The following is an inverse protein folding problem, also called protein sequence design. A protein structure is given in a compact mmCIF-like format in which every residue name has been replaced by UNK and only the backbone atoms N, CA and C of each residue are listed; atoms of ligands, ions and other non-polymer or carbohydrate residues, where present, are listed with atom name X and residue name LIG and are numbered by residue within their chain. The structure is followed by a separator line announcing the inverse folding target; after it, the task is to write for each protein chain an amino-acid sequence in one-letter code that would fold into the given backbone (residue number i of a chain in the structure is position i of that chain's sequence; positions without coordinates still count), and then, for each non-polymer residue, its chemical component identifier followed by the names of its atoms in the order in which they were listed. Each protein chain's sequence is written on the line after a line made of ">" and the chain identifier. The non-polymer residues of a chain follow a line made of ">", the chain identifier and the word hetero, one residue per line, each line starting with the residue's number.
data_IF_531372794443
#
_entry.id   IF_531372794443
#
_cell.length_a   1.000
_cell.length_b   1.000
_cell.length_c   1.000
_cell.angle_alpha   90.00
_cell.angle_beta   90.00
_cell.angle_gamma   90.00
#
_symmetry.space_group_name_H-M   'P 1'
#
loop_
_entity.id
_entity.type
_entity.pdbx_description
1 polymer ?
#
# COMPACT_ATOMS: atom_id res chain seq x y z
N UNK A 1 -45.79 -44.00 -29.87
CA UNK A 1 -44.30 -43.76 -29.86
C UNK A 1 -44.22 -42.24 -29.59
N UNK A 2 -44.15 -41.56 -28.43
CA UNK A 2 -43.95 -40.38 -27.77
C UNK A 2 -42.34 -39.98 -28.06
N UNK A 3 -41.73 -39.02 -28.69
CA UNK A 3 -40.43 -38.78 -28.58
C UNK A 3 -40.50 -37.63 -27.55
N UNK A 4 -39.60 -38.19 -26.57
CA UNK A 4 -39.11 -37.05 -26.01
C UNK A 4 -38.13 -36.09 -25.90
N UNK A 5 -38.16 -34.69 -26.61
CA UNK A 5 -37.12 -34.02 -26.92
C UNK A 5 -36.28 -33.92 -25.17
N UNK A 6 -35.22 -33.99 -24.97
CA UNK A 6 -34.47 -33.24 -23.89
C UNK A 6 -33.69 -31.81 -24.41
N UNK A 7 -34.02 -31.08 -23.79
CA UNK A 7 -33.87 -29.77 -24.05
C UNK A 7 -32.70 -29.92 -22.81
N UNK A 8 -31.24 -30.02 -23.46
CA UNK A 8 -30.63 -29.61 -21.95
C UNK A 8 -29.69 -28.20 -22.52
N UNK A 9 -30.22 -27.45 -21.28
CA UNK A 9 -29.93 -26.35 -20.66
C UNK A 9 -28.70 -26.29 -20.18
N UNK A 10 -28.00 -25.42 -21.33
CA UNK A 10 -26.26 -25.75 -20.79
C UNK A 10 -26.48 -24.03 -19.95
N UNK A 11 -26.43 -23.99 -18.68
CA UNK A 11 -25.56 -22.76 -18.19
C UNK A 11 -24.47 -22.53 -18.26
N UNK A 12 -24.24 -21.72 -18.83
CA UNK A 12 -22.90 -20.85 -18.85
C UNK A 12 -23.06 -20.14 -17.53
N UNK A 13 -22.56 -20.97 -16.41
CA UNK A 13 -21.68 -20.09 -15.00
C UNK A 13 -20.96 -19.32 -15.73
N UNK A 14 -21.13 -17.49 -16.24
CA UNK A 14 -20.29 -16.27 -16.40
C UNK A 14 -19.35 -16.69 -15.44
N UNK A 15 -18.12 -17.07 -15.65
CA UNK A 15 -16.69 -16.62 -14.98
C UNK A 15 -16.89 -15.11 -15.08
N UNK A 16 -17.09 -14.43 -14.40
CA UNK A 16 -17.12 -12.83 -14.66
C UNK A 16 -15.21 -12.60 -14.58
N UNK A 17 -15.21 -13.04 -15.24
CA UNK A 17 -13.42 -12.60 -15.75
C UNK A 17 -13.62 -10.52 -15.74
N UNK A 18 -13.42 -9.96 -14.81
CA UNK A 18 -13.68 -8.66 -14.85
C UNK A 18 -12.78 -8.20 -16.01
N UNK A 19 -13.16 -7.56 -16.59
CA UNK A 19 -11.95 -7.47 -17.61
C UNK A 19 -11.53 -6.14 -17.49
N UNK A 20 -9.73 -6.24 -17.55
CA UNK A 20 -8.75 -5.22 -16.86
C UNK A 20 -8.81 -4.14 -17.23
N UNK A 21 -8.92 -3.14 -17.04
CA UNK A 21 -8.86 -1.85 -17.87
C UNK A 21 -7.40 -1.83 -18.73
N UNK A 22 -7.71 -1.23 -19.72
CA UNK A 22 -6.09 -1.32 -20.64
C UNK A 22 -5.17 -0.08 -19.81
N UNK A 23 -3.93 -0.26 -19.52
CA UNK A 23 -3.53 0.88 -19.30
C UNK A 23 -3.56 2.38 -19.25
N UNK A 24 -3.42 3.21 -19.07
CA UNK A 24 -4.10 4.75 -18.82
C UNK A 24 -2.78 5.50 -19.56
N UNK A 25 -1.38 4.96 -18.81
CA UNK A 25 -0.33 5.33 -19.56
C UNK A 25 0.60 4.53 -19.77
N UNK A 26 1.86 4.29 -20.64
CA UNK A 26 2.85 3.86 -20.93
C UNK A 26 4.29 4.18 -20.07
N UNK A 27 4.90 2.88 -19.48
CA UNK A 27 6.19 3.01 -18.22
C UNK A 27 7.21 3.03 -19.03
N UNK A 28 8.45 3.27 -19.54
CA UNK A 28 9.81 2.76 -19.02
C UNK A 28 10.16 1.95 -17.62
N UNK A 29 10.61 1.02 -17.44
CA UNK A 29 10.94 0.90 -16.31
C UNK A 29 12.24 0.56 -16.02
N UNK A 30 12.70 0.72 -14.81
CA UNK A 30 14.58 0.92 -14.49
C UNK A 30 15.05 -0.96 -15.09
N UNK A 31 15.93 -1.11 -15.63
CA UNK A 31 16.35 -2.58 -15.52
C UNK A 31 17.44 -2.29 -14.07
N UNK A 32 17.49 -3.25 -13.36
CA UNK A 32 18.42 -3.51 -12.46
C UNK A 32 19.24 -4.58 -12.58
N UNK A 33 20.04 -4.57 -12.71
CA UNK A 33 21.24 -5.38 -13.17
C UNK A 33 22.25 -5.25 -12.19
N UNK A 34 22.50 -4.56 -11.16
CA UNK A 34 23.50 -4.28 -10.16
C UNK A 34 22.82 -3.48 -8.67
N UNK A 35 24.24 -4.37 -7.23
CA UNK A 35 23.05 -3.62 -6.41
C UNK A 35 23.63 -2.03 -6.54
N UNK A 36 22.61 -1.43 -5.99
CA UNK A 36 22.74 0.20 -6.17
C UNK A 36 23.35 0.63 -4.16
N UNK A 37 24.57 0.70 -3.92
CA UNK A 37 25.14 0.73 -2.20
C UNK A 37 24.27 1.86 -1.60
N UNK A 38 24.00 2.39 -1.78
CA UNK A 38 22.78 2.95 -1.52
C UNK A 38 21.04 2.44 -0.44
N UNK A 39 20.85 1.40 -1.81
CA UNK A 39 19.43 1.11 -1.63
C UNK A 39 19.58 -0.02 -0.61
N UNK A 40 20.89 -0.71 -0.62
CA UNK A 40 21.22 -1.87 0.11
C UNK A 40 21.25 -1.40 1.47
N UNK A 41 22.16 -0.13 1.49
CA UNK A 41 22.50 0.06 2.92
C UNK A 41 21.24 0.19 3.54
N UNK A 42 19.98 0.99 2.90
CA UNK A 42 18.45 1.59 3.54
C UNK A 42 17.49 -0.02 3.74
N UNK A 43 17.73 -0.91 2.55
CA UNK A 43 17.19 -2.57 2.55
C UNK A 43 17.95 -2.85 4.24
N UNK A 44 19.48 -2.64 4.38
CA UNK A 44 19.84 -3.60 5.59
C UNK A 44 19.32 -2.98 7.02
N UNK A 45 19.00 -1.72 7.01
CA UNK A 45 18.27 -0.54 8.42
C UNK A 45 17.29 -0.83 8.54
N UNK A 46 16.37 -2.21 7.86
CA UNK A 46 14.80 -2.34 7.62
C UNK A 46 14.97 -3.09 9.15
N UNK A 47 13.99 -2.40 9.84
CA UNK A 47 14.14 -2.92 11.34
C UNK A 47 13.29 -3.80 11.86
N UNK A 48 13.43 -4.90 12.49
CA UNK A 48 12.32 -6.39 13.27
C UNK A 48 12.02 -5.81 14.22
N UNK A 49 12.27 -5.20 14.58
CA UNK A 49 11.86 -4.77 16.20
C UNK A 49 10.85 -3.44 15.86
N UNK A 50 10.72 -3.12 14.80
CA UNK A 50 10.39 -1.22 14.41
C UNK A 50 9.04 -2.08 13.35
N UNK A 51 9.13 -3.39 13.37
CA UNK A 51 7.94 -4.02 12.48
C UNK A 51 7.68 -4.34 13.80
N UNK A 52 7.90 -5.35 14.35
CA UNK A 52 7.30 -5.50 15.10
C UNK A 52 6.18 -5.08 16.29
N UNK A 53 7.11 -3.80 16.82
CA UNK A 53 6.52 -2.78 17.89
C UNK A 53 5.28 -2.27 16.82
N UNK A 54 5.40 -2.56 15.62
CA UNK A 54 4.41 -1.60 15.00
C UNK A 54 3.07 -2.81 14.84
N UNK A 55 3.27 -3.77 14.34
CA UNK A 55 2.18 -5.23 14.59
C UNK A 55 1.63 -5.32 15.86
N UNK A 56 2.83 -5.36 17.06
CA UNK A 56 2.10 -5.24 18.50
C UNK A 56 1.08 -3.98 18.15
N UNK A 57 1.48 -2.85 17.96
CA UNK A 57 0.80 -1.48 18.03
C UNK A 57 -0.64 -1.39 17.89
N UNK A 58 -0.76 -1.90 16.28
CA UNK A 58 -1.89 -2.54 16.03
C UNK A 58 -2.71 -3.22 16.13
N UNK A 59 -2.25 -4.42 16.89
CA UNK A 59 -2.88 -5.52 17.32
C UNK A 59 -3.61 -4.94 18.93
N UNK A 60 -3.11 -4.03 19.46
CA UNK A 60 -3.57 -3.59 20.90
C UNK A 60 -4.82 -3.09 20.61
N UNK A 61 -5.37 -2.31 19.33
CA UNK A 61 -6.69 -2.27 19.08
C UNK A 61 -7.64 -3.24 18.96
N UNK A 62 -8.91 -3.23 19.78
CA UNK A 62 -9.33 -4.40 19.91
C UNK A 62 -10.13 -5.05 18.66
N UNK A 63 -10.46 -3.88 17.62
CA UNK A 63 -10.99 -4.31 16.54
C UNK A 63 -10.59 -2.66 15.93
N UNK A 64 -10.12 -3.20 14.33
CA UNK A 64 -9.69 -1.83 13.34
C UNK A 64 -10.57 -1.92 11.91
N UNK A 65 -12.04 -2.96 11.75
CA UNK A 65 -13.09 -2.61 11.18
C UNK A 65 -13.38 -1.29 10.99
N UNK A 66 -13.23 -0.84 9.75
CA UNK A 66 -13.77 0.55 9.34
C UNK A 66 -14.80 1.49 10.01
N UNK A 67 -16.02 0.64 10.72
CA UNK A 67 -16.78 0.92 11.61
C UNK A 67 -16.68 0.96 12.63
N UNK A 68 -15.63 0.15 13.18
CA UNK A 68 -15.01 0.35 15.00
C UNK A 68 -14.89 1.53 15.35
N UNK A 69 -15.38 1.84 16.57
CA UNK A 69 -14.87 3.16 17.60
C UNK A 69 -13.61 3.52 17.51
N UNK A 70 -12.40 2.47 17.17
CA UNK A 70 -11.01 2.82 17.23
C UNK A 70 -10.38 2.77 16.02
N UNK A 71 -11.06 2.54 14.93
CA UNK A 71 -10.60 3.23 13.37
C UNK A 71 -10.08 4.18 13.48
N UNK A 72 -10.90 5.73 14.06
CA UNK A 72 -10.23 6.67 14.03
C UNK A 72 -8.88 7.03 14.77
N UNK A 73 -8.54 6.56 16.13
CA UNK A 73 -7.35 6.17 16.70
C UNK A 73 -6.33 5.70 15.81
N UNK A 74 -6.52 4.89 15.06
CA UNK A 74 -5.15 4.21 14.40
C UNK A 74 -5.46 5.21 13.26
N UNK A 75 -5.92 5.36 12.30
CA UNK A 75 -6.06 6.79 11.45
C UNK A 75 -4.99 7.89 12.11
N UNK A 76 -5.54 8.61 13.29
CA UNK A 76 -4.56 9.74 14.07
C UNK A 76 -3.04 8.94 14.36
N UNK A 77 -3.13 8.01 14.31
CA UNK A 77 -1.76 7.51 14.96
C UNK A 77 -1.36 6.85 13.80
N UNK A 78 -1.30 7.02 13.01
CA UNK A 78 -0.76 6.59 11.56
C UNK A 78 -0.36 7.90 10.72
N UNK A 79 -1.29 8.90 10.69
CA UNK A 79 -1.10 10.38 10.09
C UNK A 79 -0.33 10.98 11.29
N UNK A 80 -0.18 10.89 12.49
CA UNK A 80 0.74 11.39 13.74
C UNK A 80 2.36 10.75 13.12
N UNK A 81 2.43 9.64 13.29
CA UNK A 81 3.57 9.10 12.63
C UNK A 81 4.48 9.91 11.37
N UNK A 82 3.69 9.66 10.11
CA UNK A 82 4.34 10.29 9.19
C UNK A 82 4.27 11.44 9.23
N UNK A 83 3.09 12.78 9.56
CA UNK A 83 3.93 14.27 10.47
C UNK A 83 5.24 14.23 10.88
N UNK A 84 5.73 13.11 11.74
CA UNK A 84 7.05 12.76 12.39
C UNK A 84 7.85 12.64 11.42
N UNK A 85 7.95 12.54 10.08
CA UNK A 85 9.40 12.09 9.41
C UNK A 85 9.13 13.84 8.79
N UNK A 86 11.00 14.49 8.65
CA UNK A 86 11.25 14.93 8.09
C UNK A 86 11.26 15.19 6.51
N UNK A 87 11.13 14.65 5.87
CA UNK A 87 10.95 14.09 4.50
C UNK A 87 9.59 14.10 3.74
N UNK A 88 8.57 13.95 4.62
CA UNK A 88 7.51 13.72 4.69
C UNK A 88 6.47 14.88 4.44
N UNK A 89 6.33 15.66 3.25
CA UNK A 89 5.97 16.91 2.67
C UNK A 89 4.38 17.03 2.94
N UNK A 90 3.53 16.50 3.26
CA UNK A 90 2.38 16.39 3.17
C UNK A 90 1.42 14.85 3.84
N UNK A 91 1.12 14.88 4.67
CA UNK A 91 -0.09 14.02 5.45
C UNK A 91 -1.25 14.16 5.20
N UNK A 92 -2.19 13.89 4.49
CA UNK A 92 -3.58 14.09 4.60
C UNK A 92 -4.51 12.95 4.51
N UNK A 93 -5.77 13.33 4.73
CA UNK A 93 -6.97 12.11 5.06
C UNK A 93 -7.75 12.02 3.72
N UNK A 94 -7.97 10.95 3.24
CA UNK A 94 -8.56 11.03 1.70
C UNK A 94 -9.60 10.16 2.42
N UNK A 95 -11.23 11.56 2.05
CA UNK A 95 -12.25 10.77 2.54
C UNK A 95 -13.11 10.23 1.85
N UNK A 96 -13.78 9.01 1.95
CA UNK A 96 -14.83 8.50 1.23
C UNK A 96 -15.76 8.11 1.98
N UNK A 97 -16.75 7.80 1.16
CA UNK A 97 -18.16 6.99 1.84
C UNK A 97 -18.38 5.58 1.74
N UNK A 98 -18.27 4.73 2.45
CA UNK A 98 -18.95 3.19 2.89
C UNK A 98 -20.52 3.61 2.00
N UNK A 99 -20.22 2.49 1.11
CA UNK A 99 -21.89 2.27 0.57
C UNK A 99 -22.08 0.67 0.59
N UNK A 100 -21.83 -0.27 1.63
CA UNK A 100 -22.06 -1.29 1.59
C UNK A 100 -23.36 -2.15 2.26
N UNK A 101 -24.18 -2.60 1.57
CA UNK A 101 -25.19 -3.74 1.83
C UNK A 101 -25.24 -4.22 3.04
N UNK A 102 -25.90 -3.78 4.37
CA UNK A 102 -25.86 -4.35 5.74
C UNK A 102 -24.54 -3.53 6.70
N UNK A 103 -24.23 -2.40 6.19
CA UNK A 103 -23.61 -1.47 6.92
C UNK A 103 -23.59 -0.31 7.06
N UNK A 104 -23.63 0.80 8.25
CA UNK A 104 -23.94 1.95 8.21
C UNK A 104 -23.36 2.69 7.08
N UNK A 105 -23.88 3.47 6.32
CA UNK A 105 -23.26 4.55 5.76
C UNK A 105 -22.49 5.31 5.99
N UNK A 106 -21.09 5.42 5.98
CA UNK A 106 -20.18 6.28 6.71
C UNK A 106 -18.83 6.81 5.83
N UNK A 107 -18.67 7.69 6.47
CA UNK A 107 -16.83 8.19 6.10
C UNK A 107 -16.19 8.13 6.71
N UNK A 108 -15.49 7.29 6.08
CA UNK A 108 -13.89 6.52 6.25
C UNK A 108 -12.64 7.32 5.54
N UNK A 109 -11.81 7.37 5.81
CA UNK A 109 -10.41 7.86 5.51
C UNK A 109 -9.25 7.14 5.10
N UNK A 110 -8.68 6.90 4.13
CA UNK A 110 -7.52 5.99 3.65
C UNK A 110 -6.43 7.76 4.34
N UNK A 111 -5.01 6.81 4.77
CA UNK A 111 -4.09 7.72 5.48
C UNK A 111 -2.88 8.01 4.50
N UNK A 112 -2.71 8.48 3.62
CA UNK A 112 -1.46 9.45 2.70
C UNK A 112 -0.66 10.18 2.61
N UNK A 113 0.42 9.61 3.06
CA UNK A 113 2.23 10.54 3.21
C UNK A 113 2.18 10.30 2.07
N UNK A 114 2.74 11.76 1.86
CA UNK A 114 3.27 12.43 0.20
C UNK A 114 4.93 12.58 0.23
N UNK A 115 5.72 12.38 -0.77
CA UNK A 115 7.22 12.67 -0.40
C UNK A 115 7.43 13.18 -1.97
N UNK A 116 7.08 14.40 -2.28
CA UNK A 116 7.27 15.08 -3.84
C UNK A 116 8.76 14.69 -4.42
N UNK A 117 8.85 14.14 -5.51
CA UNK A 117 9.69 14.20 -6.30
C UNK A 117 10.01 15.77 -7.02
N UNK A 118 11.58 15.26 -7.11
CA UNK A 118 12.34 16.55 -7.67
C UNK A 118 12.79 17.27 -9.16
N UNK A 119 12.31 15.67 -9.72
CA UNK A 119 12.86 15.94 -11.12
C UNK A 119 11.25 15.81 -12.12
N UNK A 120 10.19 14.59 -11.94
CA UNK A 120 9.09 14.52 -12.51
C UNK A 120 7.94 14.19 -11.49
N UNK A 121 7.91 15.39 -10.46
CA UNK A 121 6.91 15.27 -9.40
C UNK A 121 5.37 15.02 -9.79
N UNK A 122 5.25 15.18 -11.20
CA UNK A 122 3.57 14.86 -11.60
C UNK A 122 3.52 13.20 -11.92
N UNK A 123 4.70 12.21 -11.76
CA UNK A 123 4.91 10.87 -11.93
C UNK A 123 5.00 10.52 -10.32
N UNK A 124 4.10 9.12 -10.39
CA UNK A 124 3.78 8.76 -8.49
C UNK A 124 4.30 7.10 -9.10
N UNK A 125 4.92 6.96 -7.75
CA UNK A 125 5.25 5.68 -7.32
C UNK A 125 4.19 5.22 -5.76
N UNK A 126 3.32 4.31 -5.66
CA UNK A 126 2.81 4.55 -4.45
C UNK A 126 3.15 3.20 -3.86
N UNK A 127 3.11 2.55 -3.37
CA UNK A 127 3.50 1.63 -1.77
C UNK A 127 2.70 1.88 -0.58
N UNK A 128 1.39 0.45 -0.80
CA UNK A 128 0.53 0.90 0.60
C UNK A 128 -0.28 -0.35 1.40
N UNK A 129 -0.63 -0.23 1.92
CA UNK A 129 -1.67 -1.62 2.79
C UNK A 129 -2.73 -0.99 3.39
N UNK A 130 -3.97 -1.89 3.70
CA UNK A 130 -4.77 -1.18 4.47
C UNK A 130 -4.48 -1.67 6.11
N UNK A 131 -5.65 -0.65 6.89
CA UNK A 131 -4.83 -0.81 8.68
C UNK A 131 -6.09 -1.21 9.07
N UNK A 132 -7.07 -1.15 8.30
CA UNK A 132 -8.57 -1.91 8.81
C UNK A 132 -7.95 -3.04 9.18
N UNK A 133 -8.92 -4.11 10.07
CA UNK A 133 -9.14 -5.76 10.22
C UNK A 133 -10.42 -6.34 10.14
N UNK A 134 -10.65 -7.17 10.09
CA UNK A 134 -11.93 -8.29 10.10
C UNK A 134 -11.54 -9.27 10.76
N UNK A 135 -12.49 -9.94 11.58
CA UNK A 135 -12.89 -11.48 11.91
C UNK A 135 -13.81 -12.59 11.51
N UNK A 136 -14.30 -11.88 10.28
CA UNK A 136 -15.42 -12.99 9.93
C UNK A 136 -16.72 -12.76 10.65
N UNK A 137 -17.30 -12.28 11.72
CA UNK A 137 -18.26 -11.63 11.98
C UNK A 137 -18.62 -10.11 11.82
N UNK A 138 -19.99 -10.35 11.24
CA UNK A 138 -20.72 -8.84 11.46
C UNK A 138 -21.39 -8.57 12.45
N UNK A 139 -21.48 -8.62 13.42
CA UNK A 139 -21.82 -8.07 14.73
C UNK A 139 -20.92 -6.79 15.04
N UNK A 140 -21.28 -5.98 16.30
CA UNK A 140 -21.31 -4.95 16.64
C UNK A 140 -19.49 -5.14 16.74
N UNK A 141 -18.53 -4.00 16.12
CA UNK A 141 -17.18 -4.75 16.29
C UNK A 141 -16.73 -4.21 17.44
N UNK A 142 -17.22 -3.48 17.92
CA UNK A 142 -16.49 -3.30 19.74
C UNK A 142 -16.84 -4.56 20.19
N UNK A 143 -17.66 -5.26 19.98
CA UNK A 143 -17.66 -6.41 21.17
C UNK A 143 -16.96 -7.99 20.83
N UNK A 144 -16.45 -7.19 19.42
CA UNK A 144 -15.45 -8.83 18.71
C UNK A 144 -14.21 -8.18 18.27
N UNK A 145 -13.17 -9.00 18.81
CA UNK A 145 -11.93 -8.74 18.97
C UNK A 145 -11.55 -9.29 17.32
N UNK A 146 -10.82 -8.65 16.50
CA UNK A 146 -10.21 -8.89 15.18
C UNK A 146 -8.49 -8.09 14.96
N UNK A 147 -7.48 -8.88 16.20
CA UNK A 147 -6.26 -7.97 16.09
C UNK A 147 -5.59 -7.66 14.33
N UNK A 148 -5.98 -8.24 13.18
CA UNK A 148 -5.34 -8.75 12.25
C UNK A 148 -3.61 -8.34 12.32
N UNK A 149 -3.11 -9.28 12.91
CA UNK A 149 -1.82 -9.24 12.82
C UNK A 149 -1.24 -9.14 11.93
N UNK A 150 -1.22 -9.85 11.08
CA UNK A 150 -0.67 -10.42 9.17
C UNK A 150 -1.69 -10.19 8.46
N UNK A 151 -2.95 -9.87 9.00
CA UNK A 151 -4.33 -9.17 7.59
C UNK A 151 -4.70 -8.34 8.49
N UNK A 152 -3.75 -6.95 8.43
CA UNK A 152 -2.81 -6.83 7.40
C UNK A 152 -1.79 -5.93 8.23
N UNK A 153 -1.86 -5.91 10.06
CA UNK A 153 -0.57 -5.10 10.03
C UNK A 153 0.78 -5.18 10.33
N UNK A 154 1.12 -6.26 9.03
CA UNK A 154 2.66 -6.55 8.51
C UNK A 154 2.81 -5.65 7.46
N UNK A 155 2.03 -5.17 6.67
CA UNK A 155 1.65 -4.53 5.63
C UNK A 155 2.02 -3.13 5.93
N UNK A 156 1.02 -2.50 6.92
CA UNK A 156 1.72 -1.24 7.48
C UNK A 156 2.71 -1.29 7.47
N UNK A 157 3.41 -1.96 8.94
CA UNK A 157 5.04 -1.47 9.57
C UNK A 157 5.66 -1.40 8.00
N UNK A 158 5.55 -3.08 7.04
CA UNK A 158 6.50 -3.13 5.82
C UNK A 158 6.59 -1.28 4.79
N UNK A 159 5.38 -1.10 5.22
CA UNK A 159 4.99 0.50 4.80
C UNK A 159 5.62 1.13 5.35
N UNK A 160 5.35 1.68 6.57
CA UNK A 160 5.82 2.26 7.74
C UNK A 160 7.80 2.36 7.19
N UNK A 161 8.22 1.10 7.73
CA UNK A 161 9.62 0.92 7.53
C UNK A 161 10.15 1.87 6.07
N UNK A 162 9.49 1.51 4.90
CA UNK A 162 9.77 1.94 3.84
C UNK A 162 9.79 3.48 3.90
N UNK A 163 8.81 4.01 4.24
CA UNK A 163 8.48 5.82 4.57
C UNK A 163 9.51 6.00 5.51
N UNK A 164 9.88 5.63 6.84
CA UNK A 164 11.00 5.70 7.66
C UNK A 164 12.03 6.23 7.16
N UNK A 165 12.72 5.38 6.26
CA UNK A 165 14.05 5.20 5.56
C UNK A 165 13.93 6.07 4.25
N UNK A 166 13.48 6.23 3.25
CA UNK A 166 12.94 6.53 1.76
C UNK A 166 12.80 8.42 2.55
N UNK A 167 12.16 8.57 3.30
CA UNK A 167 12.19 10.22 3.52
C UNK A 167 13.00 11.13 3.55
N UNK A 168 14.06 10.35 3.82
CA UNK A 168 15.39 10.66 4.15
C UNK A 168 16.09 11.13 2.88
N UNK A 169 15.64 10.71 1.91
CA UNK A 169 16.53 11.12 0.41
C UNK A 169 15.50 11.83 -0.27
N UNK A 170 16.34 11.94 -1.88
CA UNK A 170 15.22 13.14 -2.63
C UNK A 170 15.30 11.83 -4.14
N UNK A 171 14.35 12.02 -4.25
CA UNK A 171 13.70 10.73 -5.70
C UNK A 171 13.13 12.01 -7.05
N UNK A 172 13.54 11.32 -7.92
CA UNK A 172 12.83 11.86 -9.44
C UNK A 172 11.23 12.08 -8.93
N UNK A 173 10.84 10.97 -8.75
CA UNK A 173 9.25 11.25 -8.78
C UNK A 173 8.77 11.13 -7.17
N UNK A 174 7.58 11.58 -7.39
CA UNK A 174 6.55 11.81 -6.25
C UNK A 174 6.26 10.09 -5.81
N UNK A 175 6.54 10.12 -3.96
CA UNK A 175 6.01 8.47 -3.60
C UNK A 175 4.74 9.07 -2.88
N UNK A 176 3.82 8.09 -2.55
CA UNK A 176 3.17 8.13 -1.62
C UNK A 176 2.83 6.95 -1.26
N UNK A 177 3.11 6.90 0.49
CA UNK A 177 3.23 6.13 1.27
C UNK A 177 1.71 6.01 1.62
N UNK A 178 0.58 4.63 0.93
CA UNK A 178 -0.80 4.76 1.48
C UNK A 178 -1.18 3.73 2.29
N UNK A 179 -1.95 4.46 2.94
CA UNK A 179 -2.94 3.10 4.11
C UNK A 179 -3.88 3.18 3.97
N UNK A 180 -4.77 2.19 3.21
CA UNK A 180 -6.64 1.77 3.09
C UNK A 180 -6.87 1.80 3.57
N UNK A 181 -8.72 2.32 4.30
CA UNK A 181 -9.58 1.62 4.86
C UNK A 181 -10.51 1.05 4.57
N UNK A 182 -11.16 0.18 4.88
CA UNK A 182 -12.59 -0.22 4.25
C UNK A 182 -11.78 -1.69 3.29
N UNK A 183 -11.06 -2.39 3.01
CA UNK A 183 -10.15 -3.08 2.65
C UNK A 183 -11.39 -4.45 2.54
N UNK A 184 -11.33 -4.78 3.89
CA UNK A 184 -12.22 -6.16 4.48
C UNK A 184 -13.63 -5.58 4.40
N UNK A 185 -13.83 -5.02 3.85
CA UNK A 185 -15.42 -4.66 3.08
C UNK A 185 -15.31 -4.96 1.88
N UNK A 186 -14.72 -4.90 0.91
CA UNK A 186 -14.52 -5.41 -0.61
C UNK A 186 -13.45 -4.15 -1.32
N UNK A 187 -12.17 -3.71 -0.62
CA UNK A 187 -11.55 -2.86 -1.66
C UNK A 187 -12.28 -1.31 -1.45
N UNK A 188 -12.85 -1.14 -0.59
CA UNK A 188 -13.81 0.52 -0.72
C UNK A 188 -12.54 1.62 -1.24
N UNK A 189 -11.84 1.29 0.46
CA UNK A 189 -10.77 2.99 0.35
C UNK A 189 -10.18 2.86 -1.04
N UNK A 190 -9.59 1.68 -1.18
CA UNK A 190 -8.21 2.09 -2.37
C UNK A 190 -8.85 2.13 -3.83
N UNK A 191 -10.39 1.63 -3.71
CA UNK A 191 -10.98 1.97 -5.20
C UNK A 191 -11.61 3.31 -5.27
N UNK A 192 -12.01 3.81 -4.43
CA UNK A 192 -12.54 4.72 -4.76
C UNK A 192 -11.15 5.67 -4.62
N UNK A 193 -9.92 5.83 -4.21
CA UNK A 193 -9.00 6.04 -4.65
C UNK A 193 -8.16 6.12 -6.21
N UNK A 194 -8.45 4.89 -6.08
CA UNK A 194 -7.70 4.48 -8.02
C UNK A 194 -8.40 5.28 -8.83
N UNK A 195 -9.85 5.15 -8.45
CA UNK A 195 -10.84 5.77 -9.47
C UNK A 195 -11.12 6.62 -9.95
N UNK A 196 -10.49 7.90 -8.55
CA UNK A 196 -10.66 9.32 -8.57
C UNK A 196 -9.05 9.60 -9.65
N UNK A 197 -8.02 8.99 -9.28
CA UNK A 197 -6.80 9.41 -9.81
C UNK A 197 -6.81 9.05 -11.38
N UNK A 198 -7.43 7.90 -11.69
CA UNK A 198 -7.98 7.54 -13.22
C UNK A 198 -8.84 8.65 -13.78
N UNK A 199 -9.77 9.17 -12.88
CA UNK A 199 -10.50 10.31 -13.31
C UNK A 199 -10.19 11.56 -13.73
N UNK A 200 -8.94 11.63 -13.08
CA UNK A 200 -8.24 12.70 -12.84
C UNK A 200 -7.06 12.93 -13.28
N UNK A 201 -6.53 11.55 -14.39
CA UNK A 201 -5.72 11.06 -15.37
C UNK A 201 -3.99 11.50 -14.79
N UNK A 202 -4.12 11.34 -13.33
CA UNK A 202 -3.04 11.10 -12.53
C UNK A 202 -2.17 10.02 -13.11
N UNK A 203 -0.79 10.24 -13.10
CA UNK A 203 0.20 9.43 -13.57
C UNK A 203 0.92 8.58 -12.88
N UNK A 204 0.41 7.52 -12.23
CA UNK A 204 0.62 6.45 -11.25
C UNK A 204 1.69 5.36 -12.04
N UNK A 205 2.74 5.74 -12.28
CA UNK A 205 3.97 4.78 -12.67
C UNK A 205 4.30 3.24 -12.17
N UNK A 206 3.56 3.11 -11.22
CA UNK A 206 3.00 2.06 -10.28
C UNK A 206 2.77 1.82 -8.77
N UNK A 207 1.91 0.59 -8.53
CA UNK A 207 1.45 0.23 -7.09
C UNK A 207 2.26 -0.81 -6.62
N UNK A 208 2.92 -0.85 -5.65
CA UNK A 208 3.34 -2.07 -4.79
C UNK A 208 2.20 -2.44 -3.42
N UNK A 209 1.57 -3.14 -3.27
CA UNK A 209 0.74 -3.62 -2.64
C UNK A 209 1.29 -4.10 -1.15
N UNK A 210 1.56 -4.19 0.22
CA UNK A 210 2.14 -5.10 1.05
C UNK A 210 0.46 -5.75 1.48
N UNK A 211 0.47 -7.06 1.99
CA UNK A 211 -0.84 -8.00 2.34
C UNK A 211 -0.29 -9.10 2.55
N UNK A 212 -0.23 -9.39 4.12
CA UNK A 212 -0.17 -10.11 4.64
C UNK A 212 1.47 -11.10 4.18
N UNK A 213 2.62 -10.91 4.92
CA UNK A 213 3.58 -11.15 4.90
C UNK A 213 4.32 -11.48 6.23
N UNK A 214 4.14 -12.10 6.92
CA UNK A 214 4.01 -12.88 8.37
C UNK A 214 4.40 -13.73 8.40
N UNK A 215 3.36 -14.84 8.17
CA UNK A 215 2.96 -16.12 8.32
C UNK A 215 4.25 -17.08 7.38
N UNK A 216 4.89 -17.76 7.73
CA UNK A 216 5.55 -19.36 6.96
C UNK A 216 5.84 -20.64 7.56
N UNK A 217 4.94 -21.43 6.66
CA UNK A 217 4.37 -22.75 7.49
C UNK A 217 5.57 -23.82 7.85
N UNK A 218 5.26 -24.42 8.28
CA UNK A 218 6.23 -25.64 9.27
C UNK A 218 7.27 -25.92 7.88
N UNK A 219 8.28 -25.82 8.17
CA UNK A 219 9.32 -26.48 7.45
C UNK A 219 9.71 -25.85 5.72
N UNK A 220 8.89 -24.60 5.54
CA UNK A 220 9.42 -24.20 4.76
C UNK A 220 10.27 -23.06 4.31
N UNK A 221 11.01 -22.89 3.61
CA UNK A 221 12.00 -21.70 3.52
C UNK A 221 10.98 -20.51 3.15
N UNK A 222 12.27 -18.95 3.66
CA UNK A 222 11.29 -17.66 2.93
C UNK A 222 11.17 -17.68 1.90
N UNK A 223 10.26 -17.48 1.28
CA UNK A 223 9.72 -17.37 -0.50
C UNK A 223 8.68 -16.35 -0.58
N UNK A 224 8.33 -15.64 -1.69
CA UNK A 224 8.05 -15.02 -2.43
C UNK A 224 7.14 -14.91 -3.44
N UNK A 225 5.75 -14.89 -3.22
CA UNK A 225 4.87 -15.09 -4.26
C UNK A 225 4.61 -13.69 -4.95
N UNK A 226 4.60 -13.59 -6.11
CA UNK A 226 4.21 -12.37 -7.10
C UNK A 226 3.07 -12.43 -7.02
N UNK A 227 1.81 -11.73 -7.25
CA UNK A 227 0.67 -11.64 -8.11
C UNK A 227 0.34 -10.50 -8.70
N UNK A 228 0.01 -10.23 -9.78
CA UNK A 228 -0.10 -9.73 -11.05
C UNK A 228 -0.54 -10.12 -12.19
N UNK A 229 -1.09 -9.02 -12.75
CA UNK A 229 -2.05 -9.52 -14.16
C UNK A 229 -0.93 -8.89 -15.06
N UNK A 230 -1.29 -10.01 -16.42
CA UNK A 230 -0.33 -9.96 -17.25
C UNK A 230 0.68 -8.90 -18.01
N UNK A 231 -1.24 -7.48 -18.29
CA UNK A 231 -0.27 -6.52 -18.77
C UNK A 231 0.83 -5.51 -17.73
N UNK A 232 1.17 -5.97 -16.42
CA UNK A 232 1.68 -5.35 -15.80
C UNK A 232 3.09 -6.06 -15.47
N UNK A 233 3.67 -7.37 -16.53
CA UNK A 233 4.61 -8.17 -16.76
C UNK A 233 6.03 -7.08 -16.98
N UNK A 234 6.09 -5.84 -17.42
CA UNK A 234 7.67 -5.17 -17.49
C UNK A 234 7.61 -4.48 -16.04
N UNK A 235 6.70 -4.28 -15.20
CA UNK A 235 6.81 -3.84 -13.87
C UNK A 235 6.91 -4.43 -12.71
N UNK A 236 6.34 -5.75 -13.29
CA UNK A 236 6.65 -7.55 -12.34
C UNK A 236 8.05 -7.57 -12.72
N UNK A 237 8.58 -7.40 -14.48
CA UNK A 237 10.04 -7.83 -14.51
C UNK A 237 11.12 -6.86 -13.57
N UNK A 238 10.93 -5.65 -13.48
CA UNK A 238 11.41 -4.95 -12.61
C UNK A 238 11.86 -5.13 -11.16
N UNK A 239 10.72 -5.81 -10.29
CA UNK A 239 10.62 -6.20 -9.62
C UNK A 239 10.79 -7.10 -9.09
N UNK A 240 11.26 -8.33 -9.96
CA UNK A 240 11.74 -9.71 -10.12
C UNK A 240 13.26 -9.25 -10.32
N UNK A 241 13.94 -8.60 -10.94
CA UNK A 241 15.19 -7.67 -10.98
C UNK A 241 15.87 -7.51 -9.69
N UNK A 242 14.64 -6.72 -8.83
CA UNK A 242 15.09 -6.32 -7.58
C UNK A 242 15.51 -7.53 -6.34
N UNK A 243 14.20 -8.43 -6.53
CA UNK A 243 14.78 -9.82 -5.66
C UNK A 243 15.73 -10.46 -5.95
N UNK A 244 15.73 -10.45 -7.38
CA UNK A 244 17.11 -11.67 -7.80
C UNK A 244 18.50 -10.81 -7.64
N UNK A 245 18.59 -9.26 -7.73
CA UNK A 245 19.78 -8.83 -7.09
C UNK A 245 19.90 -8.90 -5.83
N UNK A 246 19.51 -8.23 -4.99
CA UNK A 246 19.12 -8.28 -3.44
C UNK A 246 19.03 -9.31 -2.99
N UNK A 247 18.65 -9.96 -3.13
CA UNK A 247 18.40 -11.68 -2.03
C UNK A 247 18.41 -12.92 -3.04
N UNK A 248 19.61 -13.50 -4.11
CA UNK A 248 19.68 -14.37 -5.24
C UNK A 248 19.29 -15.62 -4.23
N UNK A 249 19.47 -15.78 -3.29
CA UNK A 249 19.17 -16.99 -2.96
C UNK A 249 17.53 -17.47 -2.21
N UNK A 250 16.68 -16.38 -2.28
CA UNK A 250 15.46 -16.36 -1.66
C UNK A 250 14.26 -16.72 -3.46
N UNK A 251 13.49 -17.89 -3.22
CA UNK A 251 12.72 -18.04 -3.80
C UNK A 251 11.66 -16.86 -4.53
N UNK A 252 11.76 -16.74 -5.55
CA UNK A 252 10.60 -15.14 -6.18
C UNK A 252 10.00 -16.01 -6.79
N UNK A 253 8.58 -16.38 -7.14
CA UNK A 253 7.32 -16.68 -8.17
C UNK A 253 6.29 -15.77 -8.62
N UNK A 254 6.26 -15.90 -9.69
CA UNK A 254 5.18 -15.88 -10.38
C UNK A 254 3.93 -16.06 -10.14
N UNK A 255 3.13 -15.61 -9.17
CA UNK A 255 1.89 -16.43 -9.23
C UNK A 255 0.27 -15.53 -9.32
N UNK A 256 -0.64 -16.17 -9.14
CA UNK A 256 -2.32 -15.60 -9.31
C UNK A 256 -2.76 -15.69 -8.18
N UNK A 257 -3.59 -15.41 -7.60
CA UNK A 257 -4.79 -15.29 -6.31
C UNK A 257 -5.89 -15.97 -6.92
N UNK A 258 -5.93 -17.22 -6.59
CA UNK A 258 -7.06 -17.91 -6.95
C UNK A 258 -8.29 -17.93 -5.96
N UNK A 259 -7.87 -17.59 -4.91
CA UNK A 259 -9.55 -16.83 -4.11
C UNK A 259 -8.70 -15.74 -3.46
N UNK A 260 -9.81 -14.63 -2.83
CA UNK A 260 -9.46 -13.33 -2.47
C UNK A 260 -8.74 -12.41 -3.03
N UNK A 261 -8.87 -11.40 -3.15
CA UNK A 261 -8.37 -9.81 -3.74
C UNK A 261 -7.76 -9.59 -3.09
N UNK A 262 -6.97 -8.13 -3.13
CA UNK A 262 -6.25 -6.87 -1.98
C UNK A 262 -6.46 -5.72 -3.09
N UNK A 263 -6.32 -4.74 -2.42
CA UNK A 263 -6.14 -3.33 -2.94
C UNK A 263 -5.20 -3.09 -4.71
N UNK A 264 -4.61 -4.09 -4.64
CA UNK A 264 -3.76 -3.78 -6.41
C UNK A 264 -4.57 -4.12 -7.25
N UNK A 265 -5.75 -5.03 -6.90
CA UNK A 265 -6.63 -5.11 -7.95
C UNK A 265 -7.50 -3.54 -8.18
N UNK A 266 -7.86 -2.91 -7.14
CA UNK A 266 -8.52 -1.58 -7.09
C UNK A 266 -7.64 -0.41 -8.70
N UNK A 267 -6.49 -0.56 -8.45
CA UNK A 267 -5.55 0.08 -9.37
C UNK A 267 -5.62 -0.49 -10.71
N UNK A 268 -5.52 -2.25 -10.44
CA UNK A 268 -5.10 -2.44 -12.21
C UNK A 268 -6.81 -2.23 -12.85
N UNK A 269 -7.94 -2.55 -11.66
CA UNK A 269 -9.33 -1.72 -12.63
C UNK A 269 -9.11 -1.10 -12.64
N UNK A 270 -8.38 0.02 -12.87
CA UNK A 270 -8.11 1.42 -13.04
C UNK A 270 -7.15 2.07 -14.41
N UNK A 271 -6.59 1.01 -14.80
CA UNK A 271 -5.60 1.27 -15.58
C UNK A 271 -4.11 1.53 -15.19
N UNK A 272 -4.23 1.21 -13.98
CA UNK A 272 -2.92 1.06 -13.13
C UNK A 272 -2.24 -0.29 -13.07
N UNK A 273 -0.44 0.15 -13.34
CA UNK A 273 -0.15 -0.96 -12.83
C UNK A 273 0.63 -1.49 -11.66
N UNK A 274 -0.11 -2.45 -11.37
CA UNK A 274 0.22 -3.14 -9.81
C UNK A 274 0.61 -4.39 -9.66
N UNK A 275 0.99 -4.72 -8.21
CA UNK A 275 2.03 -5.72 -8.05
C UNK A 275 1.53 -6.19 -6.52
N UNK A 276 1.49 -7.20 -5.90
CA UNK A 276 0.94 -8.10 -4.53
C UNK A 276 2.08 -8.69 -4.66
N UNK A 277 3.13 -8.48 -3.79
CA UNK A 277 3.86 -9.63 -3.04
C UNK A 277 3.15 -10.08 -2.30
N UNK A 278 3.18 -11.49 -1.76
CA UNK A 278 2.38 -12.19 -1.21
C UNK A 278 3.13 -13.35 -0.31
N UNK A 279 2.99 -13.92 0.88
CA UNK A 279 3.89 -14.91 1.53
C UNK A 279 3.30 -16.38 0.90
N UNK A 280 2.21 -16.80 0.71
CA UNK A 280 2.40 -17.82 -0.19
C UNK A 280 0.40 -17.89 -0.53
N UNK A 281 0.42 -18.16 -2.03
CA UNK A 281 -1.06 -18.31 -2.34
C UNK A 281 -1.52 -19.77 -2.31
N UNK A 282 -0.85 -20.68 -2.00
CA UNK A 282 -1.49 -21.57 -1.57
C UNK A 282 -1.48 -22.68 -0.02
N UNK A 283 -0.78 -21.55 0.66
CA UNK A 283 -0.56 -22.26 2.14
C UNK A 283 -0.55 -20.49 2.99
N UNK A 284 -0.84 -19.81 2.60
CA UNK A 284 -1.32 -18.52 3.46
C UNK A 284 -1.86 -18.96 4.83
N UNK A 285 -1.55 -18.03 5.62
CA UNK A 285 -1.89 -17.96 7.02
C UNK A 285 -3.63 -18.24 7.25
N UNK A 286 -3.51 -19.62 7.93
CA UNK A 286 -4.72 -20.15 8.16
C UNK A 286 -5.98 -19.48 9.50
N UNK A 287 -5.33 -18.47 10.18
CA UNK A 287 -4.77 -17.83 11.08
C UNK A 287 -6.20 -16.21 11.00
N UNK A 288 -5.70 -15.68 9.40
CA UNK A 288 -6.59 -14.62 8.92
C UNK A 288 -8.27 -14.71 9.91
N UNK A 289 -8.79 -13.34 9.38
CA UNK A 289 -10.33 -13.41 9.98
C UNK A 289 -10.44 -14.23 10.88
N UNK A 290 -9.85 -14.09 12.10
CA UNK A 290 -10.20 -14.61 13.58
C UNK A 290 -9.21 -13.81 14.85
N UNK A 291 -9.64 -14.13 15.80
CA UNK A 291 -9.15 -13.40 16.90
C UNK A 291 -8.09 -13.97 16.86
N UNK A 292 -7.29 -15.19 15.92
CA UNK A 292 -5.98 -15.66 16.25
C UNK A 292 -4.95 -15.22 15.62
N UNK A 293 -5.69 -14.05 14.70
CA UNK A 293 -4.50 -13.24 13.51
C UNK A 293 -3.95 -12.66 14.57
N UNK A 294 -2.98 -12.84 15.31
CA UNK A 294 -1.91 -12.46 16.18
C UNK A 294 -0.40 -12.54 15.99
N UNK A 295 0.89 -11.67 16.77
CA UNK A 295 2.21 -12.10 16.77
C UNK A 295 2.13 -13.51 17.83
N UNK A 296 3.04 -14.03 17.06
CA UNK A 296 3.64 -15.77 17.44
C UNK A 296 2.98 -16.96 17.09
N UNK A 297 1.28 -16.40 16.03
CA UNK A 297 0.63 -17.69 15.83
C UNK A 297 0.57 -17.40 14.10
N UNK A 298 -0.12 -15.82 13.43
CA UNK A 298 -0.46 -16.00 12.63
C UNK A 298 1.09 -14.96 11.54
N UNK A 299 1.88 -14.14 12.54
CA UNK A 299 3.15 -13.39 12.21
C UNK A 299 3.73 -14.97 12.85
N UNK A 300 4.38 -15.37 11.97
CA UNK A 300 5.21 -16.81 13.47
C UNK A 300 6.39 -16.01 12.59
N UNK A 301 6.93 -15.42 11.33
CA UNK A 301 8.45 -15.27 11.09
C UNK A 301 8.25 -14.00 10.58
N UNK A 302 8.90 -12.57 11.45
CA UNK A 302 9.23 -11.50 11.35
C UNK A 302 10.47 -11.47 10.48
N UNK A 303 11.57 -12.42 10.21
CA UNK A 303 12.39 -11.91 9.59
C UNK A 303 12.12 -12.01 7.69
N UNK A 304 10.63 -12.89 7.75
CA UNK A 304 9.97 -12.74 6.37
C UNK A 304 9.65 -11.72 6.13
N UNK A 305 8.92 -10.78 7.08
CA UNK A 305 8.08 -9.91 7.23
C UNK A 305 9.47 -8.42 6.70
N UNK A 306 10.21 -8.57 7.52
CA UNK A 306 11.43 -7.43 7.17
C UNK A 306 11.88 -7.99 6.12
N UNK A 307 12.36 -9.11 5.17
CA UNK A 307 12.90 -9.31 4.12
C UNK A 307 11.63 -8.68 2.38
N UNK A 308 10.37 -9.15 3.13
CA UNK A 308 9.37 -8.36 2.01
C UNK A 308 9.01 -6.70 2.42
N UNK A 309 9.24 -6.25 3.42
CA UNK A 309 9.79 -4.90 3.54
C UNK A 309 10.93 -4.24 3.03
N UNK A 310 11.82 -4.75 3.20
CA UNK A 310 13.01 -4.71 2.03
C UNK A 310 12.79 -4.58 1.00
N UNK A 311 12.80 -5.56 0.33
CA UNK A 311 12.26 -5.51 -1.00
C UNK A 311 11.16 -4.59 -1.71
N UNK A 312 9.96 -4.58 -1.07
CA UNK A 312 9.34 -3.02 -0.91
C UNK A 312 10.11 -1.72 -1.24
N UNK A 313 10.96 -1.96 -0.33
CA UNK A 313 11.75 -0.46 -0.40
C UNK A 313 12.33 -0.18 -0.86
N UNK A 314 13.01 -1.29 -1.79
CA UNK A 314 14.49 -1.48 -2.97
C UNK A 314 13.53 -1.01 -4.29
N UNK A 315 12.66 -2.04 -4.28
CA UNK A 315 11.61 -1.45 -5.75
C UNK A 315 11.02 -0.07 -6.01
N UNK A 316 10.38 0.56 -4.76
CA UNK A 316 10.08 1.59 -4.30
C UNK A 316 10.90 2.98 -4.85
N UNK A 317 12.08 2.43 -4.26
CA UNK A 317 13.58 3.14 -4.35
C UNK A 317 13.96 3.51 -5.94
N UNK A 318 14.05 2.38 -6.81
CA UNK A 318 14.10 2.15 -8.21
C UNK A 318 12.93 2.75 -9.16
N UNK A 319 12.18 2.51 -8.53
CA UNK A 319 11.21 3.01 -9.41
C UNK A 319 10.92 4.30 -8.90
N UNK A 320 11.04 5.21 -7.87
CA UNK A 320 11.01 6.67 -7.82
C UNK A 320 12.23 7.40 -8.33
N UNK A 321 13.37 6.51 -8.84
CA UNK A 321 14.41 6.90 -9.00
C UNK A 321 15.37 7.92 -8.11
N UNK A 322 15.94 7.01 -7.06
CA UNK A 322 16.60 6.82 -5.65
C UNK A 322 18.00 8.51 -6.53
N UNK A 323 17.52 9.89 -6.22
CA UNK A 323 19.04 10.72 -6.34
C UNK A 323 20.08 10.47 -5.26
N UNK A 324 20.93 10.45 -5.31
CA UNK A 324 22.51 9.72 -4.75
C UNK A 324 22.70 11.20 -3.71
N UNK A 325 22.15 12.04 -3.67
CA UNK A 325 21.85 13.41 -2.25
C UNK A 325 21.35 12.72 -1.61
N UNK A 326 21.77 12.43 -0.40
CA UNK A 326 21.16 12.61 1.25
C UNK A 326 20.39 14.18 1.08
N UNK A 327 19.56 14.30 1.77
CA UNK A 327 18.82 15.63 1.95
C UNK A 327 20.11 15.98 3.14
N UNK A 328 20.62 17.03 2.82
CA UNK A 328 21.23 18.05 3.40
C UNK A 328 20.10 18.78 4.26
N UNK A 329 20.62 18.51 6.02
CA UNK A 329 20.16 19.26 6.84
C UNK A 329 19.72 20.38 6.28
N UNK A 330 18.61 20.50 5.47
CA UNK A 330 18.32 22.23 4.99
C UNK A 330 17.48 22.69 6.79
N UNK A 331 18.45 23.55 6.77
CA UNK A 331 18.08 24.80 7.41
C UNK A 331 16.37 25.38 7.36
N UNK A 332 15.63 24.65 8.14
CA UNK A 332 14.20 24.83 8.18
C UNK A 332 13.90 26.45 8.34
N UNK A 333 14.10 27.09 6.84
CA UNK A 333 13.07 27.89 7.02
C UNK A 333 11.85 27.82 6.88
N UNK A 334 11.05 28.24 8.28
CA UNK A 334 10.06 28.29 8.72
C UNK A 334 9.00 28.94 8.07
N UNK A 335 7.99 28.19 7.66
CA UNK A 335 7.12 28.64 6.56
C UNK A 335 5.72 28.03 7.19
N UNK A 336 5.22 29.48 7.77
CA UNK A 336 3.58 29.27 8.39
C UNK A 336 3.04 29.44 6.73
N UNK A 337 1.91 28.53 7.14
CA UNK A 337 0.19 28.55 6.56
C UNK A 337 -1.02 28.58 7.15
N UNK A 338 -1.00 29.85 6.98
CA UNK A 338 -2.56 30.27 7.83
C UNK A 338 -3.62 30.85 7.03
N UNK A 339 -5.19 30.42 7.39
CA UNK A 339 -5.65 29.50 8.14
C UNK A 339 -5.65 28.49 7.88
N UNK A 340 -5.30 26.91 8.49
CA UNK A 340 -5.23 25.47 7.20
C UNK A 340 -6.32 25.04 8.42
N UNK A 341 -7.18 24.42 7.84
CA UNK A 341 -7.90 24.36 6.61
C UNK A 341 -8.41 25.90 6.41
N UNK A 342 -8.16 26.17 5.07
CA UNK A 342 -8.45 27.56 4.35
C UNK A 342 -9.62 27.54 3.52
N UNK A 343 -10.54 28.25 3.55
CA UNK A 343 -11.90 28.66 3.13
C UNK A 343 -11.76 29.59 1.77
N UNK A 344 -10.81 30.79 1.42
CA UNK A 344 -10.99 31.63 0.75
C UNK A 344 -9.35 32.08 0.64
N UNK A 345 -8.71 31.82 1.47
CA UNK A 345 -7.25 32.64 1.29
C UNK A 345 -6.53 31.87 2.33
N UNK A 346 -5.32 31.91 1.90
CA UNK A 346 -4.09 31.04 2.49
C UNK A 346 -3.08 32.64 2.89
N UNK A 347 -2.38 32.53 3.98
CA UNK A 347 -1.39 33.44 4.14
C UNK A 347 0.10 32.74 4.07
N UNK A 348 0.90 33.08 3.17
CA UNK A 348 2.16 32.09 3.48
C UNK A 348 3.43 32.88 3.89
N UNK A 349 3.85 32.77 5.02
CA UNK A 349 4.81 33.21 5.77
C UNK A 349 6.21 32.97 5.71
N UNK A 350 7.27 32.97 5.05
CA UNK A 350 8.61 32.38 5.15
C UNK A 350 9.78 33.45 5.61
N UNK A 351 10.60 32.69 6.52
CA UNK A 351 11.12 34.21 6.95
C UNK A 351 12.30 34.55 5.81
N UNK A 352 12.98 33.43 5.22
CA UNK A 352 13.98 34.07 4.15
C UNK A 352 13.48 34.78 2.47
N UNK A 353 11.93 35.14 2.70
CA UNK A 353 11.44 34.97 1.87
C UNK A 353 10.91 34.14 0.31
N UNK A 354 9.77 34.13 -0.03
CA UNK A 354 8.93 33.23 -0.97
C UNK A 354 9.71 33.85 -2.51
N UNK A 355 10.19 32.94 -3.40
CA UNK A 355 10.85 33.11 -4.59
C UNK A 355 9.66 32.34 -6.05
N UNK A 356 9.22 31.25 -4.74
CA UNK A 356 7.62 30.41 -5.99
C UNK A 356 6.92 29.97 -5.35
N UNK A 357 5.47 30.13 -5.37
CA UNK A 357 4.75 29.02 -4.65
C UNK A 357 4.35 28.36 -5.75
N UNK A 358 3.86 26.78 -5.70
CA UNK A 358 3.25 26.16 -6.59
C UNK A 358 2.06 25.54 -6.07
N UNK A 359 0.95 25.62 -6.09
CA UNK A 359 -0.44 24.82 -5.02
C UNK A 359 -0.85 23.50 -6.20
N UNK A 360 -0.95 22.38 -5.26
CA UNK A 360 -1.54 21.69 -6.54
C UNK A 360 -2.99 20.73 -5.21
N UNK A 361 -3.59 20.02 -6.23
CA UNK A 361 -4.82 20.09 -5.70
C UNK A 361 -4.47 18.35 -5.04
N UNK A 362 -5.51 18.02 -4.30
CA UNK A 362 -4.82 16.60 -3.56
C UNK A 362 -4.79 15.22 -4.07
N UNK A 363 -5.09 15.52 -5.71
CA UNK A 363 -4.09 14.52 -6.82
C UNK A 363 -3.16 14.87 -7.65
N UNK A 364 -2.39 16.11 -6.96
CA UNK A 364 -1.43 16.18 -7.36
C UNK A 364 -0.92 17.65 -8.85
N UNK A 365 -2.52 17.47 -9.57
CA UNK A 365 -2.81 18.72 -10.24
C UNK A 365 -2.34 20.23 -9.74
N UNK A 366 -1.26 20.72 -10.31
CA UNK A 366 -1.03 22.17 -10.38
C UNK A 366 -2.84 23.50 -10.18
N UNK A 367 -3.08 24.13 -9.37
CA UNK A 367 -3.87 25.01 -9.41
C UNK A 367 -3.53 26.41 -9.97
#
# INVERSE_FOLDING_TARGET
>A
MKKYLFLALVLSLGVDTFAQAPHLFEHDYPSVTEENPTIRALMDSVSVDGIEATIAHLCSYYNRRCDSRHIYDVQDWLASRYNSLEGIDTVMLHDFKIHKEGYPEETADNVLAIQWGTTTPEEFVICGAHYDSWNGDTTDPDTVRAPGADDNATGVAGIWETARLLSRYKFDRTIIYANWNAEELGLIGSAVYAKECADNLMDIVGYFNMDMNGYLREGAEIHMDVVYVNQDSLLAKMFFDVCHIYFPDMPVRQNWMPHGDSDFSSFNRNGYAALHPFEDVWASSPYIHTRQDVLGLSVNNLAQSRQFAQINLGAVAHLAGLNNTAVEENKTTSVAMYPNPAKDVVQILAEDGLRHVVIYNLLGQQI
#
